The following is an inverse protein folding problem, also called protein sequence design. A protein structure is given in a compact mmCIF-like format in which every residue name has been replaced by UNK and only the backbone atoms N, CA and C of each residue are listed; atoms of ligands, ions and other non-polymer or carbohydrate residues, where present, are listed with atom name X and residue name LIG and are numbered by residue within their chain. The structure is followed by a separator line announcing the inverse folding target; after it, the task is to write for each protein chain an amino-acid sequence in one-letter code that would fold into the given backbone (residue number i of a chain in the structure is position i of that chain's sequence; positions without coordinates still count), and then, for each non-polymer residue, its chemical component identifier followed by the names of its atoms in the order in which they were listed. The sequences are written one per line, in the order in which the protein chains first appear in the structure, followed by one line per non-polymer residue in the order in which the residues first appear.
data_IF_965355269021
#
_entry.id   IF_965355269021
#
_cell.length_a   1.000
_cell.length_b   1.000
_cell.length_c   1.000
_cell.angle_alpha   90.00
_cell.angle_beta   90.00
_cell.angle_gamma   90.00
#
_symmetry.space_group_name_H-M   'P 1'
#
loop_
_entity.id
_entity.type
_entity.pdbx_description
1 polymer ?
#
# COMPACT_ATOMS: atom_id res chain seq x y z
N UNK A 1 58.86 24.87 65.82
CA UNK A 1 58.52 26.23 65.35
C UNK A 1 57.27 26.14 64.85
N UNK A 2 56.68 27.32 65.60
CA UNK A 2 55.43 27.86 65.48
C UNK A 2 53.88 27.10 64.99
N UNK A 3 52.89 27.05 65.82
CA UNK A 3 51.64 27.88 66.21
C UNK A 3 51.15 28.02 65.07
N UNK A 4 49.28 28.14 65.39
CA UNK A 4 48.46 28.76 64.30
C UNK A 4 47.40 27.96 64.17
N UNK A 5 46.92 27.69 65.24
CA UNK A 5 45.70 28.57 65.75
C UNK A 5 44.19 28.04 65.37
N UNK A 6 43.73 27.84 66.32
CA UNK A 6 41.71 27.36 65.64
C UNK A 6 41.29 28.83 65.97
N UNK A 7 40.14 29.27 65.22
CA UNK A 7 38.75 30.11 65.69
C UNK A 7 37.58 29.25 64.37
N UNK A 8 36.43 29.17 65.25
CA UNK A 8 34.80 28.89 64.77
C UNK A 8 34.16 29.78 64.07
N UNK A 9 33.09 29.07 63.66
CA UNK A 9 31.64 30.34 63.32
C UNK A 9 31.92 30.96 62.15
N UNK A 10 30.88 30.66 60.93
CA UNK A 10 29.66 30.94 60.92
C UNK A 10 28.91 30.63 60.17
N UNK A 11 27.36 30.18 60.15
CA UNK A 11 26.38 30.38 59.25
C UNK A 11 26.19 29.79 57.73
N UNK A 12 25.58 28.71 57.89
CA UNK A 12 24.55 28.25 56.53
C UNK A 12 23.54 27.24 57.33
N UNK A 13 22.80 27.64 58.46
CA UNK A 13 21.33 27.07 58.51
C UNK A 13 20.45 28.11 57.39
N UNK A 14 20.58 27.87 55.98
CA UNK A 14 19.97 28.87 55.61
C UNK A 14 19.28 28.49 54.21
N UNK A 15 19.71 27.32 53.37
CA UNK A 15 19.37 26.89 52.59
C UNK A 15 18.81 25.52 52.19
N UNK A 16 18.55 24.93 53.12
CA UNK A 16 17.93 23.75 53.28
C UNK A 16 16.33 24.07 53.47
N UNK A 17 15.85 24.85 53.87
CA UNK A 17 13.94 25.05 53.97
C UNK A 17 13.82 25.97 52.73
N UNK A 18 14.74 26.76 51.63
CA UNK A 18 14.06 26.91 50.52
C UNK A 18 13.95 25.92 49.08
N UNK A 19 15.44 25.06 49.22
CA UNK A 19 14.85 23.75 48.41
C UNK A 19 13.75 23.29 48.53
N UNK A 20 12.69 22.74 49.73
CA UNK A 20 12.12 22.03 49.69
C UNK A 20 10.88 22.43 49.22
N UNK A 21 10.75 23.69 49.32
CA UNK A 21 9.62 24.63 48.39
C UNK A 21 9.39 24.71 47.56
N UNK A 22 10.52 24.66 46.28
CA UNK A 22 10.72 24.13 44.83
C UNK A 22 10.81 23.24 44.47
N UNK A 23 10.89 22.19 44.95
CA UNK A 23 10.52 20.57 44.67
C UNK A 23 8.89 20.35 44.28
N UNK A 24 8.06 20.65 44.86
CA UNK A 24 6.45 20.41 44.81
C UNK A 24 5.88 21.16 43.77
N UNK A 25 6.64 21.64 43.31
CA UNK A 25 6.16 22.96 41.95
C UNK A 25 6.39 22.59 40.80
N UNK A 26 7.37 21.95 40.74
CA UNK A 26 8.21 21.01 39.34
C UNK A 26 7.44 20.14 38.96
N UNK A 27 7.04 19.35 39.64
CA UNK A 27 6.37 17.72 39.41
C UNK A 27 4.95 18.06 39.34
N UNK A 28 4.21 19.32 39.81
CA UNK A 28 2.67 19.38 39.40
C UNK A 28 2.67 19.83 38.08
N UNK A 29 3.28 20.98 37.33
CA UNK A 29 3.65 21.27 36.20
C UNK A 29 3.82 20.56 35.49
N UNK A 30 4.38 19.43 35.24
CA UNK A 30 5.15 18.43 34.88
C UNK A 30 3.78 17.54 34.00
N UNK A 31 3.19 16.88 35.20
CA UNK A 31 2.14 15.77 34.89
C UNK A 31 0.52 17.18 33.95
N UNK A 32 0.17 17.78 34.26
CA UNK A 32 -0.26 19.18 33.36
C UNK A 32 -0.27 19.15 32.16
N UNK A 33 1.56 19.42 32.07
CA UNK A 33 1.77 19.72 30.68
C UNK A 33 1.49 18.17 29.72
N UNK A 34 2.01 17.19 30.29
CA UNK A 34 1.95 15.91 29.57
C UNK A 34 0.70 15.12 29.56
N UNK A 35 -0.84 15.61 30.47
CA UNK A 35 -2.01 15.61 29.93
C UNK A 35 -2.69 16.48 29.01
N UNK A 36 -2.48 17.51 28.79
CA UNK A 36 -2.62 18.37 28.09
C UNK A 36 -2.41 18.14 25.94
N UNK A 37 -1.20 18.14 26.29
CA UNK A 37 -0.25 17.74 24.91
C UNK A 37 -0.98 16.01 24.32
N UNK A 38 -1.44 15.14 25.33
CA UNK A 38 -1.69 13.87 25.04
C UNK A 38 -3.24 14.17 24.54
N UNK A 39 -4.16 14.48 25.37
CA UNK A 39 -5.86 14.61 25.03
C UNK A 39 -5.34 15.19 23.21
N UNK A 40 -5.07 16.42 23.02
CA UNK A 40 -5.45 17.19 21.61
C UNK A 40 -4.53 16.33 20.44
N UNK A 41 -3.51 15.51 20.77
CA UNK A 41 -3.15 14.53 19.82
C UNK A 41 -3.77 13.39 19.68
N UNK A 42 -4.40 13.02 20.80
CA UNK A 42 -5.56 11.78 20.48
C UNK A 42 -6.85 12.13 19.55
N UNK A 43 -7.74 13.30 19.43
CA UNK A 43 -8.57 13.69 18.45
C UNK A 43 -8.31 14.20 17.28
N UNK A 44 -7.33 14.62 17.54
CA UNK A 44 -6.34 14.68 16.00
C UNK A 44 -6.03 13.71 14.97
N UNK A 45 -5.47 12.74 15.82
CA UNK A 45 -5.06 11.29 15.83
C UNK A 45 -6.44 10.47 14.90
N UNK A 46 -7.16 10.55 16.15
CA UNK A 46 -8.59 9.69 15.69
C UNK A 46 -9.98 10.15 14.71
N UNK A 47 -9.08 11.43 14.09
CA UNK A 47 -9.77 12.39 13.11
C UNK A 47 -9.23 11.40 11.93
N UNK A 48 -7.74 11.72 11.99
CA UNK A 48 -7.39 11.52 10.71
C UNK A 48 -6.87 10.09 10.46
N UNK A 49 -6.90 9.42 11.38
CA UNK A 49 -7.21 7.68 11.39
C UNK A 49 -8.80 7.36 10.46
N UNK A 50 -9.76 7.99 11.37
CA UNK A 50 -11.34 7.50 10.94
C UNK A 50 -11.51 8.68 9.28
N UNK A 51 -11.05 9.59 9.07
CA UNK A 51 -10.98 10.07 7.93
C UNK A 51 -10.55 9.55 6.44
N UNK A 52 -8.74 9.10 7.07
CA UNK A 52 -8.51 7.83 5.77
C UNK A 52 -9.12 6.62 5.92
N UNK A 53 -9.58 6.06 6.68
CA UNK A 53 -9.97 4.56 6.71
C UNK A 53 -11.38 5.33 6.07
N UNK A 54 -12.19 5.99 6.10
CA UNK A 54 -13.47 6.40 4.80
C UNK A 54 -13.09 6.67 3.64
N UNK A 55 -12.07 7.21 3.77
CA UNK A 55 -11.61 7.45 2.39
C UNK A 55 -11.58 6.31 1.54
N UNK A 56 -10.31 5.55 1.82
CA UNK A 56 -10.19 4.22 1.60
C UNK A 56 -11.22 2.99 1.14
N UNK A 57 -12.18 3.15 2.42
CA UNK A 57 -13.60 2.34 2.15
C UNK A 57 -14.32 3.13 0.63
N UNK A 58 -14.51 4.72 0.87
CA UNK A 58 -15.19 4.81 -0.22
C UNK A 58 -14.79 4.67 -1.66
N UNK A 59 -13.46 4.50 -1.52
CA UNK A 59 -12.29 4.08 -2.45
C UNK A 59 -12.67 2.77 -3.23
N UNK A 60 -12.55 1.72 -2.39
CA UNK A 60 -12.48 0.74 -2.57
C UNK A 60 -14.26 0.07 -3.02
N UNK A 61 -15.27 0.83 -2.67
CA UNK A 61 -16.64 0.50 -2.53
C UNK A 61 -16.77 0.99 -4.53
N UNK A 62 -16.25 1.94 -4.62
CA UNK A 62 -16.07 3.15 -5.99
C UNK A 62 -15.76 2.15 -6.71
N UNK A 63 -14.33 1.24 -6.72
CA UNK A 63 -13.90 0.91 -7.64
C UNK A 63 -14.66 -0.28 -8.09
N UNK A 64 -15.09 -0.91 -6.81
CA UNK A 64 -16.22 -2.01 -7.11
C UNK A 64 -16.97 -1.99 -8.11
N UNK A 65 -17.89 -1.16 -7.65
CA UNK A 65 -19.22 -0.55 -8.22
C UNK A 65 -18.93 -0.80 -9.60
N UNK A 66 -17.70 0.51 -10.07
CA UNK A 66 -17.28 0.73 -11.09
C UNK A 66 -16.94 -1.04 -12.05
N UNK A 67 -16.17 -1.73 -11.46
CA UNK A 67 -16.02 -2.91 -12.25
C UNK A 67 -16.96 -3.65 -12.63
N UNK A 68 -18.16 -3.55 -11.47
CA UNK A 68 -19.33 -4.65 -11.78
C UNK A 68 -20.20 -3.61 -13.07
N UNK A 69 -19.63 -2.16 -13.02
CA UNK A 69 -20.95 -1.33 -14.34
C UNK A 69 -19.82 -2.02 -15.44
N UNK A 70 -18.62 -1.87 -15.85
CA UNK A 70 -17.81 -2.60 -16.90
C UNK A 70 -17.92 -4.12 -16.89
N UNK A 71 -18.40 -4.46 -16.05
CA UNK A 71 -18.73 -5.84 -16.28
C UNK A 71 -20.35 -6.55 -16.70
N UNK A 72 -21.37 -5.39 -16.38
CA UNK A 72 -22.32 -5.40 -17.06
C UNK A 72 -22.26 -4.93 -18.53
N UNK A 73 -21.43 -3.80 -18.94
CA UNK A 73 -21.49 -3.22 -20.09
C UNK A 73 -21.00 -4.05 -20.93
N UNK A 74 -19.54 -5.10 -20.66
CA UNK A 74 -18.89 -6.14 -21.43
C UNK A 74 -20.04 -7.22 -21.69
N UNK A 75 -20.99 -7.84 -20.84
CA UNK A 75 -21.69 -8.73 -20.93
C UNK A 75 -22.97 -8.31 -22.01
N UNK A 76 -23.45 -6.74 -22.15
CA UNK A 76 -24.03 -6.53 -22.55
C UNK A 76 -23.79 -6.04 -24.12
N UNK A 77 -22.21 -5.65 -24.34
CA UNK A 77 -21.67 -5.72 -25.79
C UNK A 77 -21.37 -7.25 -26.49
N UNK A 78 -21.25 -7.90 -25.58
CA UNK A 78 -21.36 -9.57 -26.29
C UNK A 78 -22.66 -10.11 -26.23
N UNK A 79 -23.82 -9.82 -25.87
CA UNK A 79 -25.11 -10.61 -25.47
C UNK A 79 -25.52 -9.77 -26.95
N UNK A 80 -25.89 -8.51 -26.98
CA UNK A 80 -25.96 -7.74 -28.17
C UNK A 80 -25.34 -8.09 -29.27
N UNK A 81 -23.46 -8.45 -29.49
CA UNK A 81 -23.28 -8.45 -31.14
C UNK A 81 -23.77 -10.15 -30.95
N UNK A 82 -24.18 -10.80 -30.21
CA UNK A 82 -24.77 -12.20 -30.52
C UNK A 82 -26.30 -12.76 -31.14
N UNK A 83 -27.19 -11.48 -30.70
CA UNK A 83 -28.22 -11.33 -30.46
C UNK A 83 -28.88 -11.41 -31.94
N UNK A 84 -27.88 -9.66 -32.35
CA UNK A 84 -28.35 -9.29 -33.52
C UNK A 84 -27.58 -9.74 -34.57
N UNK A 85 -28.99 -10.06 -35.44
CA UNK A 85 -29.10 -11.16 -36.52
C UNK A 85 -28.61 -10.75 -37.97
N UNK A 86 -28.22 -9.14 -38.03
CA UNK A 86 -27.64 -8.41 -39.15
C UNK A 86 -26.78 -8.04 -39.47
N UNK A 87 -26.02 -9.14 -38.30
CA UNK A 87 -23.87 -8.31 -38.37
C UNK A 87 -23.55 -9.95 -38.90
N UNK A 88 -22.53 -9.55 -40.14
CA UNK A 88 -21.69 -9.90 -40.63
C UNK A 88 -20.50 -10.22 -39.68
N UNK A 89 -20.13 -11.36 -39.89
CA UNK A 89 -19.15 -12.90 -38.65
C UNK A 89 -17.97 -11.83 -38.90
N UNK A 90 -17.62 -11.17 -39.55
CA UNK A 90 -16.49 -10.42 -38.82
C UNK A 90 -16.94 -8.96 -37.67
N UNK A 91 -17.69 -8.21 -38.24
CA UNK A 91 -18.83 -7.41 -36.54
C UNK A 91 -18.85 -8.24 -35.56
N UNK A 92 -19.45 -9.42 -35.80
CA UNK A 92 -19.94 -10.51 -34.49
C UNK A 92 -18.18 -10.72 -33.72
N UNK A 93 -17.33 -10.99 -33.91
CA UNK A 93 -16.37 -11.41 -33.64
C UNK A 93 -15.42 -10.09 -33.04
N UNK A 94 -15.93 -9.10 -33.61
CA UNK A 94 -14.98 -7.76 -33.13
C UNK A 94 -15.84 -7.08 -31.99
N UNK A 95 -17.57 -7.30 -32.16
CA UNK A 95 -17.94 -7.06 -30.89
C UNK A 95 -17.60 -8.04 -29.57
N UNK A 96 -17.40 -9.57 -29.71
CA UNK A 96 -16.98 -10.39 -28.87
C UNK A 96 -15.56 -9.94 -28.07
N UNK A 97 -14.47 -9.39 -28.87
CA UNK A 97 -13.57 -9.32 -28.62
C UNK A 97 -12.94 -7.69 -28.21
N UNK A 98 -14.33 -6.68 -28.14
CA UNK A 98 -14.43 -5.69 -27.26
C UNK A 98 -14.91 -5.83 -26.03
N UNK A 99 -15.90 -6.52 -26.03
CA UNK A 99 -16.43 -7.24 -24.56
C UNK A 99 -15.42 -7.88 -24.29
N UNK A 100 -14.63 -8.88 -24.47
CA UNK A 100 -13.63 -9.78 -23.70
C UNK A 100 -12.78 -8.16 -23.26
N UNK A 101 -12.53 -7.32 -23.99
CA UNK A 101 -11.36 -6.15 -23.33
C UNK A 101 -12.15 -5.28 -22.50
N UNK A 102 -13.01 -5.02 -22.45
CA UNK A 102 -13.92 -4.61 -21.23
C UNK A 102 -14.41 -5.54 -20.04
N UNK A 103 -14.25 -6.90 -20.46
CA UNK A 103 -14.25 -7.94 -19.19
C UNK A 103 -12.63 -7.91 -18.72
N UNK A 104 -11.74 -7.63 -19.03
CA UNK A 104 -10.37 -7.77 -18.56
C UNK A 104 -9.97 -6.36 -17.64
N UNK A 105 -10.48 -5.18 -18.64
CA UNK A 105 -10.21 -4.06 -17.74
C UNK A 105 -11.38 -4.19 -16.40
N UNK A 106 -12.34 -4.95 -16.35
CA UNK A 106 -13.48 -5.08 -15.16
C UNK A 106 -13.17 -5.97 -13.98
N UNK A 107 -12.29 -6.81 -14.72
CA UNK A 107 -11.52 -8.04 -13.54
C UNK A 107 -10.53 -7.34 -13.06
N UNK A 108 -9.27 -6.81 -13.83
CA UNK A 108 -8.00 -6.07 -12.88
C UNK A 108 -8.89 -4.26 -12.24
N UNK A 109 -9.77 -3.48 -12.13
CA UNK A 109 -9.98 -3.18 -11.42
C UNK A 109 -10.75 -4.06 -9.78
N UNK A 110 -11.60 -5.28 -10.17
CA UNK A 110 -12.08 -5.82 -8.97
C UNK A 110 -10.53 -6.49 -8.03
N UNK A 111 -9.66 -7.16 -8.73
CA UNK A 111 -8.22 -7.64 -8.19
C UNK A 111 -7.68 -6.49 -7.29
N UNK A 112 -7.52 -5.02 -7.76
CA UNK A 112 -7.07 -3.64 -7.45
C UNK A 112 -7.89 -3.39 -6.50
N UNK A 113 -9.44 -3.35 -6.38
CA UNK A 113 -10.23 -3.38 -5.00
C UNK A 113 -9.85 -3.88 -4.24
N UNK A 114 -10.26 -5.19 -4.37
CA UNK A 114 -10.13 -6.31 -3.21
C UNK A 114 -8.54 -5.86 -2.73
N UNK A 115 -7.59 -5.81 -3.59
CA UNK A 115 -6.12 -5.87 -2.80
C UNK A 115 -5.87 -4.51 -1.81
N UNK A 116 -6.27 -3.12 -2.12
CA UNK A 116 -6.96 -2.62 -1.55
C UNK A 116 -7.23 -2.73 -0.03
N UNK A 117 -8.29 -3.09 -0.50
CA UNK A 117 -9.48 -3.46 1.02
C UNK A 117 -8.71 -4.64 1.48
N UNK A 118 -7.72 -5.21 1.02
CA UNK A 118 -7.00 -6.22 2.58
C UNK A 118 -6.30 -5.38 2.60
N UNK A 119 -5.38 -4.99 2.19
CA UNK A 119 -4.17 -4.12 2.40
C UNK A 119 -4.47 -2.89 3.46
N UNK A 120 -5.42 -1.91 3.49
CA UNK A 120 -5.84 -0.74 4.32
C UNK A 120 -7.07 -1.05 4.92
N UNK A 121 -7.88 -1.60 4.30
CA UNK A 121 -9.06 -1.91 5.74
C UNK A 121 -9.00 -3.40 6.34
N UNK A 122 -8.53 -4.32 6.19
CA UNK A 122 -8.29 -5.40 6.54
C UNK A 122 -7.17 -5.53 7.81
N UNK A 123 -6.19 -4.82 7.22
CA UNK A 123 -4.54 -5.32 8.30
C UNK A 123 -4.30 -4.21 8.92
N UNK A 124 -4.28 -4.69 10.15
CA UNK A 124 -4.60 -3.42 11.49
C UNK A 124 -2.71 -2.98 11.10
N UNK A 125 -2.95 -1.89 11.40
CA UNK A 125 -1.69 -0.97 11.71
C UNK A 125 -0.25 -1.47 12.93
N UNK A 126 -0.51 -2.75 13.07
CA UNK A 126 0.59 -3.39 13.71
C UNK A 126 2.03 -3.40 13.14
N UNK A 127 2.56 -2.53 13.76
CA UNK A 127 4.22 -2.37 12.81
C UNK A 127 4.37 -3.16 11.64
N UNK A 128 4.17 -2.87 10.17
CA UNK A 128 4.60 -3.75 9.26
C UNK A 128 5.92 -4.15 9.27
N UNK A 129 6.15 -5.53 9.62
CA UNK A 129 7.84 -5.91 9.23
C UNK A 129 8.09 -5.60 7.68
N UNK A 130 9.48 -5.30 7.71
CA UNK A 130 10.21 -5.12 6.53
C UNK A 130 9.72 -6.26 5.47
N UNK A 131 9.71 -7.15 5.83
CA UNK A 131 9.28 -8.75 4.97
C UNK A 131 7.59 -8.42 4.82
N UNK A 132 7.14 -8.10 5.43
CA UNK A 132 5.74 -7.75 4.89
C UNK A 132 5.15 -6.76 4.09
N UNK A 133 6.15 -6.00 4.08
CA UNK A 133 5.66 -4.47 3.29
C UNK A 133 6.15 -5.21 1.59
N UNK A 134 7.55 -5.46 1.38
CA UNK A 134 8.01 -5.79 -0.09
C UNK A 134 6.88 -7.33 -0.21
N UNK A 135 6.02 -7.93 0.41
CA UNK A 135 5.08 -9.11 -0.22
C UNK A 135 4.13 -8.16 -0.62
N UNK A 136 3.40 -7.04 0.05
CA UNK A 136 2.53 -6.27 -0.37
C UNK A 136 2.56 -5.65 -1.88
N UNK A 137 3.85 -5.33 -1.89
CA UNK A 137 4.01 -4.63 -3.30
C UNK A 137 4.23 -5.93 -4.45
N UNK A 138 5.26 -6.51 -4.24
CA UNK A 138 5.26 -8.12 -5.16
C UNK A 138 3.71 -8.28 -5.67
N UNK A 139 3.05 -8.42 -4.56
CA UNK A 139 1.94 -8.78 -4.75
C UNK A 139 0.43 -7.90 -5.79
N UNK A 140 0.80 -6.60 -5.26
CA UNK A 140 0.24 -5.38 -6.52
C UNK A 140 0.75 -5.59 -7.76
N UNK A 141 2.24 -5.28 -7.96
CA UNK A 141 3.03 -5.35 -9.12
C UNK A 141 2.76 -6.68 -9.77
N UNK A 142 2.33 -7.82 -9.33
CA UNK A 142 2.21 -9.33 -10.16
C UNK A 142 0.48 -9.06 -10.61
N UNK A 143 -0.17 -8.32 -9.74
CA UNK A 143 -2.00 -8.22 -10.45
C UNK A 143 -1.47 -7.31 -11.57
N UNK A 144 -0.76 -5.79 -11.22
CA UNK A 144 -0.85 -5.19 -12.65
C UNK A 144 0.15 -5.64 -13.93
N UNK A 145 0.67 -6.67 -13.72
CA UNK A 145 1.57 -7.53 -15.01
C UNK A 145 0.46 -8.09 -15.37
N UNK A 146 -0.22 -9.25 -15.19
CA UNK A 146 -0.81 -10.22 -15.61
C UNK A 146 -2.26 -9.34 -16.15
N UNK A 147 -2.87 -8.64 -15.52
CA UNK A 147 -4.11 -7.75 -16.52
C UNK A 147 -3.16 -6.93 -17.58
N UNK A 148 -1.92 -6.02 -17.88
CA UNK A 148 -1.41 -5.87 -18.96
C UNK A 148 -0.96 -6.70 -19.78
N UNK A 149 -0.36 -8.07 -19.54
CA UNK A 149 -0.31 -9.43 -20.48
C UNK A 149 -1.43 -9.72 -20.48
N UNK A 150 -2.38 -9.81 -20.21
CA UNK A 150 -3.96 -9.86 -20.56
C UNK A 150 -4.57 -9.11 -21.73
N UNK A 151 -4.58 -7.44 -21.31
CA UNK A 151 -4.86 -6.74 -22.17
C UNK A 151 -4.21 -6.65 -23.53
N UNK A 152 -2.86 -6.95 -23.59
CA UNK A 152 -2.55 -6.62 -24.72
C UNK A 152 -2.52 -7.85 -25.47
N UNK A 153 -2.49 -9.51 -25.00
CA UNK A 153 -2.91 -10.39 -26.07
C UNK A 153 -4.40 -10.38 -26.78
N UNK A 154 -5.20 -9.95 -25.67
CA UNK A 154 -6.61 -9.43 -26.44
C UNK A 154 -6.60 -8.55 -27.51
N UNK A 155 -5.90 -7.25 -27.24
CA UNK A 155 -5.54 -6.35 -28.54
C UNK A 155 -4.91 -6.91 -29.49
N UNK A 156 -3.76 -7.88 -29.24
CA UNK A 156 -3.36 -8.80 -30.53
C UNK A 156 -4.30 -9.13 -31.52
N UNK A 157 -5.23 -10.12 -30.88
CA UNK A 157 -6.49 -10.99 -31.66
C UNK A 157 -7.77 -9.68 -32.13
N UNK A 158 -7.56 -8.50 -31.43
CA UNK A 158 -8.42 -7.12 -31.94
C UNK A 158 -7.40 -6.54 -33.31
N UNK A 159 -6.00 -6.26 -33.56
CA UNK A 159 -5.52 -5.61 -34.06
C UNK A 159 -5.33 -6.60 -35.42
N UNK A 160 -4.98 -7.80 -35.26
CA UNK A 160 -4.40 -9.14 -35.92
C UNK A 160 -5.42 -9.12 -37.22
N UNK A 161 -6.57 -8.80 -36.99
CA UNK A 161 -7.13 -9.14 -37.82
C UNK A 161 -8.08 -8.04 -38.85
N UNK A 162 -7.51 -6.80 -38.17
CA UNK A 162 -7.67 -5.37 -39.37
C UNK A 162 -6.76 -5.28 -40.24
N UNK A 163 -5.36 -5.38 -39.65
CA UNK A 163 -4.02 -4.47 -40.58
C UNK A 163 -2.52 -5.44 -39.62
N UNK A 164 -2.01 -5.68 -40.45
CA UNK A 164 -0.29 -6.21 -40.01
C UNK A 164 0.52 -5.23 -39.17
N UNK A 165 0.37 -3.96 -39.81
CA UNK A 165 0.78 -2.99 -39.19
C UNK A 165 0.87 -2.33 -38.04
N UNK A 166 -0.66 -2.87 -37.79
CA UNK A 166 -1.14 -2.37 -36.44
C UNK A 166 -1.29 -3.03 -34.97
N UNK A 167 -0.22 -4.29 -35.64
CA UNK A 167 0.25 -5.37 -34.53
C UNK A 167 1.05 -4.89 -33.43
N UNK A 168 1.91 -3.71 -34.29
CA UNK A 168 3.28 -3.53 -33.27
C UNK A 168 2.78 -2.95 -31.94
N UNK A 169 1.93 -2.07 -31.86
CA UNK A 169 1.31 -1.39 -30.65
C UNK A 169 0.79 -2.55 -29.05
N UNK A 170 0.19 -3.59 -29.88
CA UNK A 170 -0.26 -4.61 -28.87
C UNK A 170 1.02 -5.24 -28.68
N UNK A 171 1.98 -5.76 -29.91
CA UNK A 171 3.56 -6.11 -28.80
C UNK A 171 4.14 -5.73 -28.63
N UNK A 172 4.35 -4.03 -28.77
CA UNK A 172 5.00 -3.27 -27.87
C UNK A 172 4.45 -3.25 -26.06
N UNK A 173 3.41 -3.23 -26.28
CA UNK A 173 2.42 -3.69 -25.17
C UNK A 173 2.98 -4.66 -24.10
N UNK A 174 2.77 -6.06 -25.16
CA UNK A 174 2.96 -7.46 -24.55
C UNK A 174 4.47 -7.69 -24.19
N UNK A 175 5.68 -7.02 -24.64
CA UNK A 175 6.97 -7.08 -24.64
C UNK A 175 7.22 -6.44 -23.00
N UNK A 176 6.52 -4.98 -22.92
CA UNK A 176 6.49 -4.27 -21.77
C UNK A 176 6.44 -5.04 -20.74
N UNK A 177 5.03 -5.24 -21.03
CA UNK A 177 4.45 -6.38 -19.31
C UNK A 177 5.52 -7.57 -19.07
N UNK A 178 6.21 -8.10 -20.61
CA UNK A 178 7.10 -9.39 -20.18
C UNK A 178 8.65 -8.61 -19.19
N UNK A 179 9.22 -7.80 -19.78
CA UNK A 179 9.83 -6.73 -19.35
C UNK A 179 9.68 -6.59 -17.97
N UNK A 180 8.43 -6.15 -17.43
CA UNK A 180 7.87 -5.25 -15.85
C UNK A 180 8.25 -6.99 -15.14
N UNK A 181 7.62 -8.46 -15.90
CA UNK A 181 7.69 -9.74 -15.05
C UNK A 181 8.99 -9.46 -14.77
N UNK A 182 9.98 -9.89 -15.89
CA UNK A 182 11.34 -10.08 -15.35
C UNK A 182 12.06 -9.19 -14.45
N UNK A 183 11.82 -8.13 -14.55
CA UNK A 183 12.14 -7.07 -13.55
C UNK A 183 11.88 -7.66 -11.84
N UNK A 184 10.29 -7.73 -11.93
CA UNK A 184 10.04 -8.13 -11.11
C UNK A 184 10.79 -9.63 -10.10
N UNK A 185 11.16 -10.46 -10.74
CA UNK A 185 11.46 -12.17 -10.94
C UNK A 185 13.03 -11.60 -10.25
N UNK A 186 13.66 -10.70 -11.02
CA UNK A 186 15.08 -10.73 -10.07
C UNK A 186 15.11 -9.10 -9.56
N UNK A 187 14.18 -8.58 -8.90
CA UNK A 187 14.00 -7.94 -7.55
C UNK A 187 13.72 -9.12 -6.55
N UNK A 188 13.19 -9.47 -7.10
CA UNK A 188 12.47 -11.27 -5.88
C UNK A 188 13.90 -11.67 -5.72
N UNK A 189 14.48 -12.32 -7.00
CA UNK A 189 16.16 -13.13 -6.90
C UNK A 189 16.84 -12.55 -5.80
N UNK A 190 17.07 -10.69 -5.71
CA UNK A 190 18.19 -9.74 -5.26
C UNK A 190 17.36 -9.97 -3.75
N UNK A 191 16.37 -9.66 -3.15
CA UNK A 191 15.47 -10.28 -1.95
C UNK A 191 15.74 -11.09 -1.73
N UNK A 192 15.90 -11.91 -1.99
CA UNK A 192 15.96 -13.61 -1.54
C UNK A 192 17.50 -14.02 -1.19
N UNK A 193 18.27 -13.55 -1.49
CA UNK A 193 19.89 -13.28 -1.32
C UNK A 193 20.08 -12.79 -0.40
N UNK A 194 19.76 -12.24 -0.40
CA UNK A 194 20.18 -11.05 1.04
C UNK A 194 19.78 -11.26 2.51
N UNK A 195 18.16 -11.72 2.38
CA UNK A 195 18.24 -12.79 3.60
C UNK A 195 18.82 -14.20 4.05
N UNK A 196 18.98 -15.09 2.74
CA UNK A 196 19.86 -16.03 3.13
C UNK A 196 21.55 -15.89 3.83
N UNK A 197 21.96 -14.39 3.40
CA UNK A 197 23.29 -14.09 3.87
C UNK A 197 23.43 -13.45 5.53
N UNK A 198 21.93 -13.65 6.05
CA UNK A 198 21.71 -13.30 7.33
C UNK A 198 21.45 -14.17 8.68
N UNK A 199 21.34 -15.07 8.00
CA UNK A 199 21.00 -16.92 9.15
C UNK A 199 22.67 -17.18 9.17
N UNK A 200 23.62 -17.16 9.10
CA UNK A 200 24.53 -17.26 9.11
C UNK A 200 25.60 -17.18 10.46
N UNK A 201 24.96 -16.45 11.44
CA UNK A 201 25.32 -16.21 12.72
C UNK A 201 25.35 -17.80 13.51
N UNK A 202 26.10 -18.20 14.35
CA UNK A 202 25.80 -19.37 15.37
C UNK A 202 25.09 -18.64 15.87
N UNK A 203 24.01 -19.15 16.20
CA UNK A 203 22.78 -18.90 17.91
C UNK A 203 23.74 -19.49 18.70
N UNK A 204 24.23 -19.07 19.93
CA UNK A 204 24.42 -20.01 21.07
C UNK A 204 23.53 -20.46 21.64
N UNK A 205 23.84 -21.34 21.95
CA UNK A 205 23.80 -22.71 22.85
C UNK A 205 22.50 -22.28 23.94
N UNK A 206 21.17 -22.71 23.98
CA UNK A 206 20.73 -22.28 24.99
C UNK A 206 20.64 -22.58 26.19
#
# INVERSE_FOLDING_TARGET
MRRGISMPGEQWVGESVLASAAMGWRTIRCIACRKYRFARTRTMKKLYETAAFAYFLIATVSLLISAFVLMGYALWEIAGGILATDLNSVNRVRSALDGVGLMIIGFAVVEAGTFIAEEELIRKRELRSTRESRRSITKFITIIVIAASLEALVMVFKTGREAIPAVIYPAALFASAMLALVALGAYQWLSSSVERGGDDFPQPPA
#
